data_IF_231902737912
#
_entry.id   IF_231902737912
#
_cell.length_a   1.000
_cell.length_b   1.000
_cell.length_c   1.000
_cell.angle_alpha   90.00
_cell.angle_beta   90.00
_cell.angle_gamma   90.00
#
_symmetry.space_group_name_H-M   'P 1'
#
loop_
_entity.id
_entity.type
_entity.pdbx_description
1 polymer ?
#
# COMPACT_ATOMS: atom_id res chain seq x y z
N UNK A 1 -4.66 5.33 2.03
CA UNK A 1 -5.49 4.67 1.79
C UNK A 1 -5.36 3.34 2.81
N UNK A 2 -6.54 2.40 3.35
CA UNK A 2 -6.10 1.20 4.30
C UNK A 2 -6.18 0.09 3.44
N UNK A 3 -5.34 -0.78 3.46
CA UNK A 3 -5.36 -2.39 2.65
C UNK A 3 -6.14 -3.24 3.65
N UNK A 4 -7.33 -3.78 2.57
CA UNK A 4 -8.31 -4.60 3.31
C UNK A 4 -8.10 -5.90 2.78
N UNK A 5 -7.49 -6.58 1.84
CA UNK A 5 -6.51 -7.47 1.18
C UNK A 5 -5.74 -7.91 0.41
N UNK A 6 -4.86 -8.52 0.68
CA UNK A 6 -3.17 -8.67 -0.04
C UNK A 6 -3.12 -10.17 -0.62
N UNK A 7 -3.23 -10.21 -2.03
CA UNK A 7 -2.61 -11.24 -3.05
C UNK A 7 -0.95 -11.09 -3.61
N UNK A 8 -0.97 -12.42 -4.08
CA UNK A 8 0.07 -11.85 -4.87
C UNK A 8 0.46 -11.08 -5.58
N UNK A 9 -0.75 -10.88 -6.62
CA UNK A 9 0.05 -9.05 -7.49
C UNK A 9 -1.37 -8.46 -7.37
N UNK A 10 -2.09 -8.12 -6.30
CA UNK A 10 -3.19 -7.39 -5.93
C UNK A 10 -3.22 -7.56 -4.56
N UNK A 11 -3.64 -5.85 -4.56
CA UNK A 11 -4.26 -5.44 -2.98
C UNK A 11 -5.73 -4.80 -3.45
N UNK A 12 -6.71 -4.86 -2.37
CA UNK A 12 -7.51 -4.33 -2.03
C UNK A 12 -7.88 -3.14 -1.00
N UNK A 13 -8.34 -2.28 -1.28
CA UNK A 13 -8.16 -0.80 -0.28
C UNK A 13 -9.82 -0.57 0.04
N UNK A 14 -10.42 -0.17 1.10
CA UNK A 14 -11.55 0.28 1.77
C UNK A 14 -11.46 1.93 1.49
N UNK A 15 -12.31 2.31 0.74
CA UNK A 15 -12.92 3.56 0.14
C UNK A 15 -13.98 4.31 0.80
N UNK A 16 -14.16 5.50 1.32
CA UNK A 16 -14.86 5.94 1.64
C UNK A 16 -15.95 6.96 1.07
N UNK A 17 -17.22 7.60 1.41
CA UNK A 17 -17.75 8.44 0.41
C UNK A 17 -17.10 9.61 0.27
N UNK A 18 -16.61 10.00 1.08
CA UNK A 18 -16.05 11.45 1.23
C UNK A 18 -14.43 11.16 0.85
N UNK A 19 -13.81 10.24 0.34
CA UNK A 19 -12.86 10.01 -0.50
C UNK A 19 -13.10 10.32 -1.70
N UNK A 20 -14.94 9.47 -2.32
CA UNK A 20 -14.43 9.75 -3.53
C UNK A 20 -15.18 10.95 -3.89
N UNK A 21 -15.71 11.80 -2.76
CA UNK A 21 -16.19 13.01 -3.25
C UNK A 21 -15.10 14.37 -3.61
N UNK A 22 -14.20 13.90 -2.25
CA UNK A 22 -12.95 14.54 -2.65
C UNK A 22 -11.30 14.52 -3.54
N UNK A 23 -11.48 13.66 -3.88
CA UNK A 23 -10.30 12.74 -4.81
C UNK A 23 -10.79 12.74 -6.34
N UNK A 24 -9.70 12.02 -7.07
CA UNK A 24 -9.43 11.87 -8.69
C UNK A 24 -10.83 10.34 -8.82
N UNK A 25 -10.25 9.32 -7.48
CA UNK A 25 -10.96 7.97 -7.79
C UNK A 25 -12.29 8.11 -8.59
N UNK A 26 -13.36 8.83 -8.24
CA UNK A 26 -14.32 8.86 -8.64
C UNK A 26 -14.45 8.77 -10.46
N UNK A 27 -13.38 9.16 -11.19
CA UNK A 27 -13.22 8.59 -12.29
C UNK A 27 -12.19 7.21 -12.87
N UNK A 28 -11.72 6.47 -11.65
CA UNK A 28 -11.11 5.64 -12.14
C UNK A 28 -12.04 4.49 -12.83
N UNK A 29 -12.08 4.05 -13.54
CA UNK A 29 -12.39 2.65 -14.14
C UNK A 29 -11.42 1.47 -14.91
N UNK A 30 -11.55 -0.08 -14.49
CA UNK A 30 -10.90 -0.92 -14.65
C UNK A 30 -9.83 -0.80 -15.63
N UNK A 31 -8.54 -0.94 -15.50
CA UNK A 31 -7.28 -0.67 -16.45
C UNK A 31 -6.42 1.05 -16.42
N UNK A 32 -7.30 2.09 -15.14
CA UNK A 32 -6.90 3.27 -15.15
C UNK A 32 -5.69 3.04 -14.16
N UNK A 33 -4.58 3.53 -14.70
CA UNK A 33 -3.37 3.52 -14.31
C UNK A 33 -3.04 4.76 -13.10
N UNK A 34 -2.82 4.62 -11.74
CA UNK A 34 -2.17 4.90 -10.63
C UNK A 34 -1.15 4.99 -10.27
N UNK A 35 -0.82 6.58 -9.45
CA UNK A 35 0.84 6.36 -8.92
C UNK A 35 0.58 5.59 -7.48
N UNK A 36 1.50 4.47 -7.23
CA UNK A 36 1.45 3.40 -6.04
C UNK A 36 2.41 4.07 -5.22
N UNK A 37 2.24 4.74 -3.82
CA UNK A 37 3.43 5.03 -3.15
C UNK A 37 3.23 4.02 -1.70
N UNK A 38 4.45 3.58 -1.28
CA UNK A 38 4.03 2.54 -0.06
C UNK A 38 4.24 3.91 1.27
N UNK A 39 3.82 3.00 2.20
CA UNK A 39 4.38 4.03 3.88
C UNK A 39 5.27 3.80 4.28
N UNK A 40 5.92 5.18 4.30
CA UNK A 40 7.51 5.68 4.22
C UNK A 40 8.10 4.78 6.01
N UNK A 41 7.02 4.86 6.58
CA UNK A 41 7.75 3.85 7.91
C UNK A 41 7.48 2.71 8.03
N UNK A 42 6.84 1.86 7.04
CA UNK A 42 6.68 0.38 7.05
C UNK A 42 7.79 0.09 6.38
N UNK A 43 8.78 1.10 4.81
CA UNK A 43 10.00 0.96 3.90
C UNK A 43 10.79 0.72 5.12
N UNK A 44 10.56 2.08 6.14
CA UNK A 44 11.91 2.45 7.10
C UNK A 44 11.70 1.14 8.04
N UNK A 45 10.84 0.50 8.60
CA UNK A 45 10.80 -0.67 9.35
C UNK A 45 11.71 -2.10 8.65
N UNK A 46 11.14 -1.82 7.51
CA UNK A 46 11.12 -3.47 6.40
C UNK A 46 12.58 -3.47 5.83
N UNK A 47 13.60 -2.09 5.55
CA UNK A 47 14.68 -1.91 5.44
C UNK A 47 15.61 -2.16 6.83
N UNK A 48 14.77 -1.87 8.20
CA UNK A 48 16.00 -1.85 9.81
C UNK A 48 15.52 -3.35 9.99
N UNK A 49 14.85 -3.88 9.57
CA UNK A 49 14.19 -5.50 10.44
C UNK A 49 15.28 -6.28 8.67
N UNK A 50 15.43 -6.35 7.92
CA UNK A 50 16.47 -6.54 6.65
C UNK A 50 17.77 -6.84 7.37
N UNK A 51 18.19 -5.35 7.79
CA UNK A 51 19.44 -5.53 8.13
C UNK A 51 19.88 -6.07 9.53
N UNK A 52 19.18 -6.47 10.53
CA UNK A 52 18.83 -7.19 11.74
C UNK A 52 18.66 -8.82 11.35
N UNK A 53 17.91 -9.30 10.52
CA UNK A 53 17.60 -10.69 10.38
C UNK A 53 18.72 -11.35 9.75
N UNK A 54 19.91 -10.76 9.05
CA UNK A 54 20.83 -11.64 8.78
C UNK A 54 22.31 -11.88 10.09
N UNK A 55 21.60 -11.20 11.01
CA UNK A 55 22.56 -11.20 12.61
C UNK A 55 21.98 -11.66 13.58
N UNK A 56 20.61 -12.30 13.31
CA UNK A 56 20.01 -13.31 14.52
C UNK A 56 20.38 -14.60 13.91
N UNK A 57 20.97 -15.05 12.74
CA UNK A 57 20.81 -16.52 12.81
C UNK A 57 22.44 -17.10 12.94
N UNK A 58 22.57 -17.31 14.34
CA UNK A 58 23.65 -17.66 14.44
C UNK A 58 23.08 -18.41 16.01
#
# INVERSE_FOLDING_TARGET
LTIQEVNKNKFRVQIIPETIARTNISHWTKGYQVNIETDYLLKAVFYRMQDLIPKFST
#
